data_IF_570235151236
#
_entry.id   IF_570235151236
#
_cell.length_a   1.000
_cell.length_b   1.000
_cell.length_c   1.000
_cell.angle_alpha   90.00
_cell.angle_beta   90.00
_cell.angle_gamma   90.00
#
_symmetry.space_group_name_H-M   'P 1'
#
loop_
_entity.id
_entity.type
_entity.pdbx_description
1 polymer ?
#
# COMPACT_ATOMS: atom_id res chain seq x y z
N UNK A 1 -3.79 3.64 -17.17
CA UNK A 1 -2.43 3.79 -16.46
C UNK A 1 -2.88 4.24 -15.14
N UNK A 2 -1.48 3.67 -14.19
CA UNK A 2 -1.70 3.63 -12.81
C UNK A 2 -0.98 5.20 -12.32
N UNK A 3 -1.87 6.02 -11.84
CA UNK A 3 -1.48 7.18 -10.60
C UNK A 3 -1.24 6.83 -9.21
N UNK A 4 -0.19 7.10 -8.96
CA UNK A 4 0.55 6.96 -7.11
C UNK A 4 -0.70 8.11 -6.76
N UNK A 5 -1.17 7.38 -6.14
CA UNK A 5 -2.30 7.91 -5.17
C UNK A 5 -1.58 8.53 -3.97
N UNK A 6 -1.24 7.38 -3.02
CA UNK A 6 -0.58 7.40 -1.88
C UNK A 6 1.25 6.78 -1.41
N UNK A 7 1.72 6.93 -0.82
CA UNK A 7 2.56 6.01 0.08
C UNK A 7 2.37 5.61 1.68
N UNK A 8 2.31 4.47 2.05
CA UNK A 8 2.30 4.42 3.60
C UNK A 8 3.80 3.43 3.86
N UNK A 9 4.22 3.89 4.50
CA UNK A 9 5.79 3.34 4.90
C UNK A 9 5.42 3.16 6.63
N UNK A 10 6.33 2.16 6.75
CA UNK A 10 6.59 1.75 8.13
C UNK A 10 8.21 1.72 8.16
N UNK A 11 8.25 1.49 9.31
CA UNK A 11 9.84 1.52 10.21
C UNK A 11 10.65 0.26 9.35
N UNK A 12 11.47 0.28 9.19
CA UNK A 12 12.56 -0.48 8.93
C UNK A 12 12.14 -0.94 6.82
N UNK A 13 11.67 0.40 6.23
CA UNK A 13 12.54 -0.04 4.60
C UNK A 13 11.40 -0.63 4.14
N UNK A 14 10.22 -1.22 4.69
CA UNK A 14 9.12 -1.69 4.54
C UNK A 14 7.84 -0.94 4.18
N UNK A 15 6.96 -0.84 2.75
CA UNK A 15 6.02 0.51 2.56
C UNK A 15 5.03 0.08 1.64
N UNK A 16 4.11 0.51 1.39
CA UNK A 16 3.38 0.11 0.59
C UNK A 16 2.64 1.14 0.08
N UNK A 17 2.18 1.23 -1.28
CA UNK A 17 2.09 1.97 -2.68
C UNK A 17 0.48 1.74 -3.03
N UNK A 18 0.01 2.70 -3.06
CA UNK A 18 -1.57 2.86 -3.60
C UNK A 18 -1.44 3.66 -4.53
N UNK A 19 -2.36 2.99 -5.98
CA UNK A 19 -2.22 3.23 -7.36
C UNK A 19 -3.69 3.52 -7.30
N UNK A 20 -4.23 4.30 -8.32
CA UNK A 20 -5.42 4.26 -8.69
C UNK A 20 -5.41 3.93 -10.02
N UNK A 21 -5.80 2.76 -10.95
CA UNK A 21 -5.84 2.08 -11.82
C UNK A 21 -6.60 3.29 -12.91
N UNK A 22 -6.21 3.68 -13.67
CA UNK A 22 -7.52 4.74 -14.20
C UNK A 22 -8.41 4.03 -15.67
N UNK A 23 -8.16 2.95 -16.04
CA UNK A 23 -8.16 1.93 -16.95
C UNK A 23 -9.21 0.74 -16.11
N UNK A 24 -9.20 0.81 -15.16
CA UNK A 24 -10.37 -0.09 -14.40
C UNK A 24 -11.31 0.36 -13.50
N UNK A 25 -10.65 1.72 -12.93
CA UNK A 25 -11.44 2.92 -11.92
C UNK A 25 -10.78 1.77 -10.92
N UNK A 26 -9.55 0.77 -10.16
CA UNK A 26 -9.89 0.42 -9.32
C UNK A 26 -8.64 0.84 -8.38
N UNK A 27 -8.17 0.66 -6.71
CA UNK A 27 -7.27 0.63 -6.48
C UNK A 27 -6.45 -0.27 -6.30
N UNK A 28 -5.38 -0.35 -6.80
CA UNK A 28 -4.33 -1.45 -6.48
C UNK A 28 -3.16 -0.71 -5.20
N UNK A 29 -2.65 -1.55 -3.87
CA UNK A 29 -2.23 -1.88 -3.02
C UNK A 29 -0.99 -2.71 -3.41
N UNK A 30 0.28 -2.37 -3.75
CA UNK A 30 1.77 -2.72 -3.86
C UNK A 30 2.51 -2.71 -2.60
N UNK A 31 2.59 -3.74 -1.82
CA UNK A 31 3.74 -3.96 -0.84
C UNK A 31 5.12 -4.31 -1.17
N UNK A 32 5.91 -3.50 -0.73
CA UNK A 32 7.65 -3.24 -0.99
C UNK A 32 8.29 -3.94 0.76
N UNK A 33 9.30 -4.70 0.35
CA UNK A 33 10.21 -4.80 1.27
C UNK A 33 11.37 -4.11 0.94
N UNK A 34 12.32 -3.55 1.70
CA UNK A 34 13.77 -3.15 1.10
C UNK A 34 13.89 -2.36 -0.56
N UNK A 35 12.76 -1.92 -0.68
CA UNK A 35 12.88 -1.16 -2.33
C UNK A 35 12.59 -2.53 -2.85
N UNK A 36 12.06 -3.63 -2.70
CA UNK A 36 11.74 -4.78 -3.46
C UNK A 36 10.21 -5.23 -3.64
N UNK A 37 9.59 -5.29 -4.82
CA UNK A 37 8.44 -5.37 -4.61
C UNK A 37 7.60 -6.90 -4.79
N UNK A 38 7.15 -7.12 -3.09
CA UNK A 38 6.48 -8.22 -2.83
C UNK A 38 5.80 -8.88 -3.83
N UNK A 39 5.74 -9.62 -5.21
CA UNK A 39 5.18 -10.23 -6.22
C UNK A 39 3.42 -10.73 -5.71
N UNK A 40 3.59 -11.74 -4.62
CA UNK A 40 2.17 -11.96 -4.71
C UNK A 40 1.26 -10.96 -3.47
N UNK A 41 1.71 -9.88 -3.12
CA UNK A 41 1.02 -9.09 -2.28
C UNK A 41 0.12 -8.23 -2.59
N UNK A 42 -0.40 -8.02 -3.87
CA UNK A 42 -1.12 -7.49 -4.51
C UNK A 42 -2.41 -7.33 -4.04
N UNK A 43 -2.96 -6.40 -3.37
CA UNK A 43 -4.67 -6.10 -3.41
C UNK A 43 -5.47 -5.34 -4.19
N UNK A 44 -6.43 -5.29 -4.94
CA UNK A 44 -7.03 -4.67 -5.21
C UNK A 44 -8.65 -4.35 -5.14
N UNK A 45 -9.21 -3.34 -5.00
CA UNK A 45 -10.52 -2.96 -4.93
C UNK A 45 -10.86 -1.60 -5.69
N UNK A 46 -12.30 -1.30 -5.51
CA UNK A 46 -13.12 -0.26 -6.40
C UNK A 46 -13.38 0.82 -5.24
N UNK A 47 -12.98 0.86 -3.51
CA UNK A 47 -13.00 1.32 -2.54
C UNK A 47 -11.68 2.08 -2.31
N UNK A 48 -10.88 3.43 -1.66
CA UNK A 48 -10.28 3.90 -1.73
C UNK A 48 -9.54 3.58 -0.31
N UNK A 49 -10.85 3.79 0.67
CA UNK A 49 -10.82 3.27 2.19
C UNK A 49 -10.25 1.80 2.50
N UNK A 50 -10.74 0.96 1.94
CA UNK A 50 -10.46 -0.90 1.48
C UNK A 50 -9.08 -0.59 1.39
N UNK A 51 -8.56 -0.18 0.09
CA UNK A 51 -7.25 -0.08 0.03
C UNK A 51 -6.16 0.60 1.05
N UNK A 52 -6.58 1.53 1.23
CA UNK A 52 -5.77 2.48 3.32
C UNK A 52 -5.73 1.45 3.92
N UNK A 53 -7.26 0.95 4.47
CA UNK A 53 -7.47 -0.11 5.37
C UNK A 53 -6.42 -1.17 5.30
N UNK A 54 -6.51 -2.10 4.40
CA UNK A 54 -5.76 -3.28 3.99
C UNK A 54 -4.15 -2.83 3.76
N UNK A 55 -3.67 -1.64 3.60
CA UNK A 55 -2.58 -1.55 3.14
C UNK A 55 -1.97 -1.40 4.81
N UNK A 56 -2.83 -0.70 5.51
CA UNK A 56 -2.26 -0.56 6.93
C UNK A 56 -2.14 -2.31 8.16
N UNK A 57 -3.10 -2.69 7.76
CA UNK A 57 -3.39 -4.23 8.15
C UNK A 57 -2.38 -4.63 7.94
N UNK A 58 -1.46 -4.72 6.71
CA UNK A 58 -0.41 -5.64 6.27
C UNK A 58 0.63 -4.81 6.62
N UNK A 59 0.87 -3.59 6.34
CA UNK A 59 1.73 -3.13 6.95
C UNK A 59 2.11 -3.43 8.41
N UNK A 60 1.25 -3.26 9.45
CA UNK A 60 0.86 -3.39 10.89
C UNK A 60 1.84 -5.04 10.84
N UNK A 61 1.39 -5.79 10.15
CA UNK A 61 1.39 -7.44 10.42
C UNK A 61 2.96 -7.50 10.06
N UNK A 62 3.48 -6.67 9.45
CA UNK A 62 4.93 -6.83 8.50
C UNK A 62 5.55 -6.25 9.78
N UNK A 63 5.55 -5.39 10.36
CA UNK A 63 6.34 -5.01 11.75
C UNK A 63 6.05 -5.47 12.94
N UNK A 64 5.52 -5.89 13.24
CA UNK A 64 4.89 -6.23 14.82
C UNK A 64 4.33 -5.11 15.50
N UNK A 65 3.19 -4.23 14.99
CA UNK A 65 3.30 -2.53 15.09
C UNK A 65 4.68 -1.39 15.47
N UNK A 66 3.97 -0.37 15.62
CA UNK A 66 3.04 0.46 15.38
C UNK A 66 3.31 1.27 13.75
N UNK A 67 2.40 1.68 12.92
CA UNK A 67 1.94 2.31 11.34
C UNK A 67 2.18 3.47 11.94
N UNK A 68 2.72 4.64 11.68
CA UNK A 68 3.16 6.16 12.05
C UNK A 68 2.90 6.76 10.75
N UNK A 69 1.57 7.32 10.63
CA UNK A 69 1.09 7.72 9.42
C UNK A 69 1.68 9.12 9.63
N UNK A 70 2.60 9.23 7.96
CA UNK A 70 3.41 10.18 7.47
C UNK A 70 2.85 10.82 6.00
N UNK A 71 2.11 11.94 6.29
CA UNK A 71 1.38 12.78 5.79
C UNK A 71 2.53 13.37 4.89
N UNK A 72 3.16 13.33 3.79
CA UNK A 72 4.09 13.71 2.55
C UNK A 72 2.80 15.07 2.05
#
# INVERSE_FOLDING_TARGET
>A
MALITKILTNVEGTFARILRDTDTDEFVVKFYDRGQLLKNANYYTDDEGDAIGTARAELSRMDGVEVADSVL
#
